data_IF_412360294563
#
_entry.id   IF_412360294563
#
_cell.length_a   1.000
_cell.length_b   1.000
_cell.length_c   1.000
_cell.angle_alpha   90.00
_cell.angle_beta   90.00
_cell.angle_gamma   90.00
#
_symmetry.space_group_name_H-M   'P 1'
#
loop_
_entity.id
_entity.type
_entity.pdbx_description
1 polymer ?
#
# COMPACT_ATOMS: atom_id res chain seq x y z
N UNK A 1 9.46 -3.94 6.24
CA UNK A 1 10.00 -4.18 5.40
C UNK A 1 9.98 -4.62 4.07
N UNK A 2 8.81 -6.11 3.54
CA UNK A 2 8.87 -5.91 2.36
C UNK A 2 8.23 -5.00 1.45
N UNK A 3 7.22 -4.46 1.62
CA UNK A 3 6.53 -3.59 1.32
C UNK A 3 7.18 -2.04 0.73
N UNK A 4 7.98 -1.54 1.44
CA UNK A 4 9.05 -0.75 1.15
C UNK A 4 10.15 -0.74 0.18
N UNK A 5 10.57 -2.50 0.56
CA UNK A 5 11.28 -2.83 -0.86
C UNK A 5 10.72 -2.64 -1.88
N UNK A 6 9.15 -3.24 -2.05
CA UNK A 6 8.84 -3.64 -3.25
C UNK A 6 8.30 -2.32 -3.91
N UNK A 7 8.04 -0.63 -2.93
CA UNK A 7 7.67 0.21 -3.52
C UNK A 7 9.24 1.08 -3.97
N UNK A 8 10.40 0.95 -3.18
CA UNK A 8 11.81 1.11 -3.90
C UNK A 8 11.96 0.63 -5.12
N UNK A 9 11.96 -0.82 -5.19
CA UNK A 9 12.01 -1.32 -6.62
C UNK A 9 11.17 -0.99 -7.99
N UNK A 10 10.10 -0.39 -7.70
CA UNK A 10 9.04 0.51 -8.12
C UNK A 10 10.11 1.94 -9.10
N UNK A 11 10.37 2.45 -8.07
CA UNK A 11 11.16 4.07 -7.83
C UNK A 11 12.63 3.81 -8.49
N UNK A 12 13.47 2.70 -9.34
CA UNK A 12 14.64 2.23 -9.39
C UNK A 12 14.39 1.79 -10.81
N UNK A 13 13.67 1.14 -10.70
CA UNK A 13 13.39 0.24 -12.22
C UNK A 13 12.74 1.02 -13.09
N UNK A 14 12.75 1.03 -14.45
CA UNK A 14 12.73 1.61 -15.75
C UNK A 14 11.19 1.64 -15.66
N UNK A 15 10.49 3.02 -16.18
CA UNK A 15 9.15 2.87 -16.23
C UNK A 15 8.39 1.95 -16.65
N UNK A 16 7.01 1.37 -16.41
CA UNK A 16 6.60 -0.12 -16.62
C UNK A 16 7.42 -1.35 -16.58
N UNK A 17 8.35 -1.89 -15.94
CA UNK A 17 8.86 -2.70 -15.57
C UNK A 17 8.12 -3.53 -14.36
N UNK A 18 7.49 -2.73 -13.16
CA UNK A 18 6.10 -2.94 -12.87
C UNK A 18 4.93 -2.02 -13.00
N UNK A 19 3.82 -3.02 -13.48
CA UNK A 19 2.75 -1.93 -14.14
C UNK A 19 1.78 -1.38 -12.22
N UNK A 20 2.11 -2.39 -11.20
CA UNK A 20 1.26 -2.22 -10.43
C UNK A 20 1.62 -2.79 -8.84
N UNK A 21 1.29 -2.09 -8.18
CA UNK A 21 2.03 -2.51 -6.73
C UNK A 21 0.96 -2.15 -6.03
N UNK A 22 0.72 -2.99 -4.98
CA UNK A 22 -0.06 -3.09 -3.42
C UNK A 22 0.63 -3.02 -2.16
N UNK A 23 0.42 -2.26 -1.15
CA UNK A 23 0.83 -1.74 -0.18
C UNK A 23 0.08 -2.11 0.95
N UNK A 24 0.51 -3.11 2.09
CA UNK A 24 -0.47 -3.70 2.92
C UNK A 24 0.61 -3.64 4.41
N UNK A 25 -0.33 -2.36 5.08
CA UNK A 25 0.45 -1.17 5.96
C UNK A 25 1.56 -0.88 5.84
N UNK A 26 1.95 -0.83 4.65
CA UNK A 26 3.24 0.34 4.18
C UNK A 26 3.19 1.05 3.56
N UNK A 27 4.28 1.26 3.30
CA UNK A 27 4.90 2.34 2.08
C UNK A 27 6.35 2.16 1.51
N UNK A 28 6.51 2.78 0.57
CA UNK A 28 7.92 2.83 -0.14
C UNK A 28 8.88 3.66 1.23
N UNK A 29 9.94 3.46 1.09
CA UNK A 29 10.92 3.76 2.29
C UNK A 29 11.73 4.83 1.54
N UNK A 30 12.02 5.01 0.41
CA UNK A 30 12.26 6.48 -0.85
C UNK A 30 10.66 7.17 -0.82
N UNK A 31 11.11 8.75 -1.47
CA UNK A 31 9.66 9.00 -1.51
C UNK A 31 8.94 8.99 -2.57
N UNK A 32 7.83 8.71 -2.26
CA UNK A 32 6.56 8.18 -2.79
C UNK A 32 6.57 8.66 -4.14
N UNK A 33 6.56 10.36 -4.62
CA UNK A 33 6.30 11.30 -5.59
C UNK A 33 7.32 10.77 -6.62
N UNK A 34 8.40 9.44 -6.76
CA UNK A 34 9.06 9.08 -7.61
C UNK A 34 8.77 7.60 -7.95
N UNK A 35 7.57 7.36 -7.32
CA UNK A 35 6.68 5.60 -7.74
C UNK A 35 6.33 5.86 -9.31
N UNK A 36 6.89 4.70 -10.08
CA UNK A 36 5.91 4.83 -11.53
C UNK A 36 5.38 3.78 -12.09
N UNK A 37 4.84 3.08 -10.84
CA UNK A 37 3.73 2.33 -10.68
C UNK A 37 2.50 2.76 -10.22
N UNK A 38 1.00 2.24 -11.02
CA UNK A 38 0.07 2.15 -10.34
C UNK A 38 -0.21 2.01 -8.56
N UNK A 39 -0.40 2.72 -7.54
CA UNK A 39 -0.46 2.24 -6.58
C UNK A 39 -1.61 1.99 -5.60
N UNK A 40 -2.19 0.90 -4.84
CA UNK A 40 -2.73 0.56 -3.89
C UNK A 40 -2.36 0.53 -2.67
N UNK A 41 -2.82 1.87 -1.51
CA UNK A 41 -2.29 1.40 -0.43
C UNK A 41 -3.75 0.94 0.64
N UNK A 42 -3.24 -0.15 1.58
CA UNK A 42 -4.14 -0.69 2.28
C UNK A 42 -3.48 -1.11 3.66
N UNK A 43 -4.56 -0.30 4.73
CA UNK A 43 -3.66 -0.25 5.68
C UNK A 43 -5.00 -0.02 7.03
N UNK A 44 -5.49 -0.99 8.15
CA UNK A 44 -6.25 -0.76 9.38
C UNK A 44 -5.75 0.73 10.33
N UNK A 45 -6.87 1.01 10.29
CA UNK A 45 -7.60 2.59 11.02
C UNK A 45 -6.56 2.31 12.49
N UNK A 46 -5.79 1.14 13.06
CA UNK A 46 -5.45 1.05 14.31
C UNK A 46 -4.02 0.53 13.84
N UNK A 47 -3.62 -0.02 13.04
CA UNK A 47 -2.32 -0.32 12.32
C UNK A 47 -1.37 0.54 13.43
N UNK A 48 -0.45 0.15 14.55
CA UNK A 48 0.13 0.25 14.85
C UNK A 48 1.70 -0.27 15.15
N UNK A 49 2.57 0.31 15.63
CA UNK A 49 4.56 0.00 16.39
C UNK A 49 4.67 0.73 17.36
N UNK A 50 5.80 0.37 17.93
CA UNK A 50 6.63 1.04 19.01
C UNK A 50 6.67 2.66 18.63
N UNK A 51 6.72 2.86 17.23
CA UNK A 51 6.73 4.14 16.45
C UNK A 51 5.15 4.80 16.30
N UNK A 52 4.46 4.60 16.78
CA UNK A 52 2.78 4.76 17.15
C UNK A 52 1.77 4.18 15.30
N UNK A 53 0.81 5.04 15.51
CA UNK A 53 0.26 4.47 14.23
C UNK A 53 0.88 4.74 13.10
N UNK A 54 0.32 3.35 11.97
CA UNK A 54 0.82 3.65 10.65
C UNK A 54 0.28 4.77 9.67
N UNK A 55 -0.52 5.14 9.84
CA UNK A 55 -2.00 5.28 9.16
C UNK A 55 -1.29 6.98 8.83
N UNK A 56 -0.91 7.53 9.43
CA UNK A 56 -0.95 9.13 9.31
C UNK A 56 0.83 8.91 8.51
N UNK A 57 1.67 8.02 8.87
CA UNK A 57 2.77 7.90 7.81
C UNK A 57 2.31 7.79 6.40
N UNK A 58 1.87 6.44 5.98
CA UNK A 58 1.41 5.75 4.83
C UNK A 58 0.17 6.93 4.40
N UNK A 59 -0.56 7.80 5.01
CA UNK A 59 -1.15 9.36 4.01
C UNK A 59 -0.87 9.82 3.47
N UNK A 60 0.44 10.30 4.82
CA UNK A 60 0.88 11.54 3.40
C UNK A 60 2.04 11.00 2.63
N UNK A 61 2.49 9.73 2.17
CA UNK A 61 3.11 8.98 1.28
C UNK A 61 1.94 8.91 0.27
N UNK A 62 1.15 8.49 0.92
CA UNK A 62 0.32 8.40 -0.69
C UNK A 62 -0.89 9.84 -1.21
N UNK A 63 -0.51 10.44 -0.22
CA UNK A 63 -0.88 11.88 -0.48
C UNK A 63 0.05 12.61 -1.77
N UNK A 64 1.27 11.81 -1.68
CA UNK A 64 2.75 12.47 -2.54
C UNK A 64 2.94 11.53 -3.96
N UNK A 65 2.28 10.60 -3.88
CA UNK A 65 2.59 9.18 -5.31
C UNK A 65 1.80 10.14 -6.22
N UNK A 66 2.12 9.52 -7.50
CA UNK A 66 1.74 9.82 -8.86
C UNK A 66 0.34 9.22 -8.93
N UNK A 67 -0.73 9.70 -9.52
CA UNK A 67 -1.92 9.22 -10.18
C UNK A 67 -1.51 8.11 -11.21
N UNK A 68 -2.20 6.73 -11.68
CA UNK A 68 -2.93 6.81 -10.38
C UNK A 68 -2.59 5.99 -8.99
N UNK A 69 -3.62 6.26 -8.24
CA UNK A 69 -3.52 5.55 -6.77
C UNK A 69 -4.66 5.78 -6.11
N UNK A 70 -4.82 4.78 -5.00
CA UNK A 70 -6.15 4.27 -4.18
C UNK A 70 -5.60 4.01 -3.08
N UNK A 71 -6.28 4.42 -2.28
CA UNK A 71 -6.16 4.35 -0.70
C UNK A 71 -7.41 3.61 0.12
N UNK A 72 -7.25 2.32 0.84
CA UNK A 72 -8.31 1.76 1.29
C UNK A 72 -7.76 1.93 3.00
N UNK A 73 -8.97 2.42 4.03
CA UNK A 73 -8.24 2.88 5.27
C UNK A 73 -9.94 1.22 5.74
N UNK A 74 -9.02 0.26 6.63
CA UNK A 74 -10.08 -0.83 6.90
C UNK A 74 -10.05 -0.79 8.88
N UNK A 75 -11.13 -1.11 9.40
CA UNK A 75 -11.50 -0.89 10.27
C UNK A 75 -10.36 -1.81 11.52
N UNK A 76 -10.19 -1.96 12.48
CA UNK A 76 -9.05 -2.96 13.61
C UNK A 76 -7.51 -2.43 13.51
N UNK A 77 -6.63 -3.29 13.58
CA UNK A 77 -5.25 -3.13 14.19
C UNK A 77 -4.45 -4.00 13.30
N UNK A 78 -5.29 -4.90 12.53
CA UNK A 78 -4.01 -6.03 11.65
C UNK A 78 -3.24 -5.36 10.73
N UNK A 79 -2.03 -6.14 10.88
CA UNK A 79 -0.72 -5.43 10.37
C UNK A 79 -0.50 -6.30 8.81
N UNK A 80 -0.46 -5.49 7.62
CA UNK A 80 -0.14 -6.39 6.92
C UNK A 80 -0.92 -7.45 6.14
N UNK A 81 -0.43 -8.76 5.82
CA UNK A 81 -0.97 -10.18 5.43
C UNK A 81 -1.52 -10.65 6.82
N UNK A 82 -1.58 -9.92 8.15
CA UNK A 82 -2.76 -10.64 8.89
C UNK A 82 -4.01 -9.92 8.48
N UNK A 83 -4.54 -8.74 7.92
CA UNK A 83 -5.41 -8.18 7.37
C UNK A 83 -6.39 -9.25 6.79
N UNK A 84 -5.81 -10.49 6.18
CA UNK A 84 -6.05 -11.50 5.41
C UNK A 84 -7.07 -12.59 6.38
N UNK A 85 -7.01 -12.23 7.78
CA UNK A 85 -7.24 -13.23 9.06
C UNK A 85 -8.42 -12.42 9.68
N UNK A 86 -8.94 -11.05 9.63
CA UNK A 86 -9.82 -10.63 9.75
C UNK A 86 -10.80 -10.66 9.20
N UNK A 87 -12.37 -10.58 9.56
CA UNK A 87 -13.66 -10.60 8.74
C UNK A 87 -13.44 -9.63 7.72
N UNK A 88 -12.77 -8.51 7.44
CA UNK A 88 -12.36 -8.00 6.46
C UNK A 88 -11.70 -8.56 5.02
N UNK A 89 -10.71 -10.15 5.06
CA UNK A 89 -9.97 -10.53 4.75
C UNK A 89 -10.65 -10.32 3.55
N UNK A 90 -11.94 -10.97 3.16
CA UNK A 90 -12.84 -11.29 1.41
C UNK A 90 -12.39 -9.42 0.85
N UNK A 91 -12.83 -8.79 1.82
CA UNK A 91 -12.61 -7.27 1.21
C UNK A 91 -11.54 -7.14 0.41
N UNK A 92 -10.32 -7.21 1.36
CA UNK A 92 -9.05 -7.11 1.32
C UNK A 92 -8.31 -7.86 -0.25
N UNK A 93 -9.02 -9.03 -0.21
CA UNK A 93 -8.80 -9.18 -1.26
C UNK A 93 -9.36 -9.41 -2.74
N UNK A 94 -10.56 -9.00 -2.81
CA UNK A 94 -11.42 -8.47 -3.92
C UNK A 94 -10.87 -7.16 -4.22
N UNK A 95 -10.62 -6.23 -3.34
CA UNK A 95 -10.12 -4.87 -3.73
C UNK A 95 -8.46 -5.54 -4.62
N UNK A 96 -7.90 -5.87 -3.84
CA UNK A 96 -6.74 -6.30 -4.85
C UNK A 96 -6.58 -7.40 -6.03
N UNK A 97 -7.65 -7.75 -6.12
CA UNK A 97 -8.18 -8.55 -7.67
C UNK A 97 -8.47 -7.44 -8.44
N UNK A 98 -9.62 -6.04 -8.12
CA UNK A 98 -9.99 -5.24 -8.83
C UNK A 98 -9.40 -4.43 -9.31
N UNK A 99 -8.01 -3.99 -8.19
CA UNK A 99 -7.05 -2.98 -8.45
C UNK A 99 -6.23 -3.73 -9.70
N UNK A 100 -5.04 -5.16 -9.62
CA UNK A 100 -4.80 -5.52 -10.62
C UNK A 100 -5.16 -6.23 -11.58
N UNK A 101 -6.55 -5.94 -12.02
CA UNK A 101 -6.94 -6.53 -13.38
C UNK A 101 -7.51 -5.36 -13.52
N UNK A 102 -7.51 -4.32 -13.21
CA UNK A 102 -7.87 -3.03 -14.38
C UNK A 102 -7.23 -3.04 -15.24
N UNK A 103 -7.41 -2.48 -16.79
CA UNK A 103 -6.65 -2.48 -17.71
C UNK A 103 -5.88 -0.83 -17.59
#
# INVERSE_FOLDING_TARGET
MGGGAAGDASIHSEPGTIGRLVFLGSAPNDPAEKLKAASLFIVARNDANADGLRLPGIRAQYEKAPQPKELIILDGSAHAQFLFQTDQGEKVMREILRFLSAK
#
